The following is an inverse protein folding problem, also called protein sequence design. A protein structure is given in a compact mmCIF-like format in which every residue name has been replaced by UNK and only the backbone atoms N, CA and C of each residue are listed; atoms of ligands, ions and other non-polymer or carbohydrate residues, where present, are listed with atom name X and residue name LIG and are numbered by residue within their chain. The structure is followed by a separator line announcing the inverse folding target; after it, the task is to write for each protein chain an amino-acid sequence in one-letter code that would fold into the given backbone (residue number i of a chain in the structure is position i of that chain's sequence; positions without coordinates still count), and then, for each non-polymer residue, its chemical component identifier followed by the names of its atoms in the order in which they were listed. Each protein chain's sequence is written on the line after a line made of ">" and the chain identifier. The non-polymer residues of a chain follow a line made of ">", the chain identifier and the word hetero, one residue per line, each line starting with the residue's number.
data_IF_186438356949
#
_entry.id   IF_186438356949
#
_cell.length_a   1.000
_cell.length_b   1.000
_cell.length_c   1.000
_cell.angle_alpha   90.00
_cell.angle_beta   90.00
_cell.angle_gamma   90.00
#
_symmetry.space_group_name_H-M   'P 1'
#
loop_
_entity.id
_entity.type
_entity.pdbx_description
1 polymer ?
#
# COMPACT_ATOMS: atom_id res chain seq x y z
N UNK A 1 1.35 93.39 -23.16
CA UNK A 1 1.55 92.05 -23.40
C UNK A 1 1.73 91.35 -21.82
N UNK A 2 0.90 90.55 -21.71
CA UNK A 2 0.59 90.03 -20.19
C UNK A 2 0.91 88.80 -20.60
N UNK A 3 1.84 88.46 -19.82
CA UNK A 3 2.44 86.81 -19.36
C UNK A 3 1.44 86.11 -18.20
N UNK A 4 1.04 85.07 -18.67
CA UNK A 4 0.14 84.52 -17.55
C UNK A 4 1.13 82.80 -17.39
N UNK A 5 1.69 82.88 -16.28
CA UNK A 5 2.13 82.14 -15.13
C UNK A 5 0.99 80.85 -15.26
N UNK A 6 1.28 79.93 -15.66
CA UNK A 6 0.46 78.34 -15.23
C UNK A 6 1.11 77.62 -14.26
N UNK A 7 0.72 77.64 -12.74
CA UNK A 7 1.42 76.95 -11.49
C UNK A 7 0.74 75.06 -11.75
N UNK A 8 1.10 74.54 -12.33
CA UNK A 8 0.98 73.13 -12.76
C UNK A 8 0.68 72.24 -10.82
N UNK A 9 -0.25 71.97 -10.94
CA UNK A 9 -0.41 71.12 -9.69
C UNK A 9 -0.12 69.80 -9.60
N UNK A 10 1.22 69.68 -8.91
CA UNK A 10 1.17 68.05 -8.94
C UNK A 10 0.84 67.25 -7.75
N UNK A 11 -0.05 66.82 -8.01
CA UNK A 11 -0.99 65.36 -7.25
C UNK A 11 -0.42 64.36 -6.94
N UNK A 12 0.50 64.16 -5.55
CA UNK A 12 1.46 63.08 -4.92
C UNK A 12 0.15 62.52 -4.95
N UNK A 13 -0.06 61.56 -5.39
CA UNK A 13 -0.87 60.14 -5.06
C UNK A 13 -0.22 59.16 -3.89
N UNK A 14 -0.63 59.26 -2.59
CA UNK A 14 -0.29 58.47 -1.67
C UNK A 14 -0.44 57.04 -1.95
N UNK A 15 0.57 56.50 -2.85
CA UNK A 15 0.13 54.08 -2.57
C UNK A 15 0.48 54.36 -0.97
N UNK A 16 -1.11 54.23 -0.35
CA UNK A 16 -1.66 53.50 0.89
C UNK A 16 -0.69 51.99 0.46
N UNK A 17 -0.10 51.34 1.04
CA UNK A 17 0.51 49.52 0.96
C UNK A 17 -1.03 49.43 1.79
N UNK A 18 -1.70 48.93 0.27
CA UNK A 18 -3.11 47.82 1.07
C UNK A 18 -2.16 46.42 1.31
N UNK A 19 -1.86 46.81 2.88
CA UNK A 19 -1.43 45.43 3.79
C UNK A 19 -2.73 44.70 3.36
N UNK A 20 -2.27 43.31 3.19
CA UNK A 20 -3.31 42.49 3.00
C UNK A 20 -2.98 41.78 4.38
N UNK A 21 -4.30 42.44 5.35
CA UNK A 21 -4.50 41.62 7.00
C UNK A 21 -5.03 40.09 6.52
N UNK A 22 -3.81 39.31 6.68
CA UNK A 22 -4.40 38.21 6.90
C UNK A 22 -4.75 37.54 8.28
N UNK A 23 -5.69 37.72 8.24
CA UNK A 23 -6.14 37.27 9.66
C UNK A 23 -6.14 35.51 9.85
N UNK A 24 -5.13 35.57 10.90
CA UNK A 24 -4.16 34.01 10.54
C UNK A 24 -2.86 34.15 10.46
N UNK A 25 -2.34 34.84 9.99
CA UNK A 25 -0.69 35.03 9.68
C UNK A 25 0.12 35.29 11.20
N UNK A 26 1.64 35.33 10.61
CA UNK A 26 2.31 35.04 11.96
C UNK A 26 2.81 36.84 12.07
N UNK A 27 2.14 38.05 13.10
CA UNK A 27 2.45 39.15 12.54
C UNK A 27 4.07 39.86 13.63
N UNK A 28 4.37 40.68 13.56
CA UNK A 28 5.90 41.38 13.72
C UNK A 28 5.86 40.92 15.54
N UNK A 29 4.45 41.39 16.13
CA UNK A 29 4.17 40.92 17.56
C UNK A 29 4.56 39.76 18.15
N UNK A 30 4.05 38.45 16.96
CA UNK A 30 3.62 37.25 17.54
C UNK A 30 5.07 36.86 17.36
N UNK A 31 5.86 37.42 16.12
CA UNK A 31 7.70 36.88 15.84
C UNK A 31 8.46 36.94 16.90
N UNK A 32 8.35 38.57 17.23
CA UNK A 32 9.14 38.91 18.37
C UNK A 32 8.96 37.87 19.90
N UNK A 33 7.58 37.66 20.20
CA UNK A 33 6.93 36.61 21.28
C UNK A 33 7.42 35.63 21.29
N UNK A 34 7.72 34.78 19.90
CA UNK A 34 7.94 33.66 19.34
C UNK A 34 9.42 33.18 19.91
N UNK A 35 10.33 34.44 19.28
CA UNK A 35 11.65 34.26 19.42
C UNK A 35 12.35 34.69 20.29
N UNK A 36 11.46 35.68 21.63
CA UNK A 36 12.07 35.71 22.91
C UNK A 36 12.01 34.61 23.71
N UNK A 37 10.78 33.57 23.55
CA UNK A 37 10.88 32.34 24.18
C UNK A 37 11.24 31.30 23.93
N UNK A 38 12.76 31.03 22.90
CA UNK A 38 13.98 30.65 22.65
C UNK A 38 14.86 31.04 23.31
N UNK A 39 15.26 30.17 24.12
CA UNK A 39 16.54 30.64 25.16
C UNK A 39 18.16 29.56 24.94
N UNK A 40 18.62 29.81 24.15
CA UNK A 40 20.04 29.32 23.60
C UNK A 40 20.99 29.00 24.39
N UNK A 41 20.58 28.03 25.43
CA UNK A 41 21.24 26.94 26.34
C UNK A 41 22.31 26.42 25.55
N UNK A 42 23.41 26.10 26.33
CA UNK A 42 24.70 24.83 25.89
C UNK A 42 24.16 23.35 25.69
N UNK A 43 23.52 23.51 26.33
CA UNK A 43 22.52 22.02 25.78
C UNK A 43 21.36 22.27 24.67
N UNK A 44 20.60 23.30 24.27
CA UNK A 44 20.09 23.09 23.19
C UNK A 44 20.96 23.45 21.64
N UNK A 45 22.31 24.08 22.17
CA UNK A 45 23.28 23.76 20.82
C UNK A 45 23.88 22.53 20.58
N UNK A 46 23.93 22.00 21.70
CA UNK A 46 24.33 20.59 21.75
C UNK A 46 23.61 19.37 20.95
N UNK A 47 22.35 19.90 21.50
CA UNK A 47 21.12 18.93 20.68
C UNK A 47 20.81 19.31 19.31
N UNK A 48 20.82 20.70 18.82
CA UNK A 48 20.74 21.45 17.88
C UNK A 48 21.85 20.88 16.70
N UNK A 49 22.90 21.11 17.04
CA UNK A 49 24.13 20.54 16.25
C UNK A 49 24.17 18.85 16.05
N UNK A 50 23.54 18.36 16.94
CA UNK A 50 23.32 16.92 16.56
C UNK A 50 22.34 16.68 16.34
N UNK A 51 21.11 17.23 16.15
CA UNK A 51 19.93 16.90 15.45
C UNK A 51 19.99 17.94 13.66
N UNK A 52 20.56 18.56 13.92
CA UNK A 52 20.85 19.21 12.24
C UNK A 52 21.52 18.83 10.98
N UNK A 53 22.52 17.77 11.99
CA UNK A 53 23.79 16.86 10.93
C UNK A 53 23.45 15.32 10.95
N UNK A 54 22.59 15.06 11.65
CA UNK A 54 22.30 13.59 11.74
C UNK A 54 20.37 13.03 11.60
N UNK A 55 20.52 11.76 11.31
CA UNK A 55 19.05 11.12 11.29
C UNK A 55 18.21 10.93 12.77
N UNK A 56 17.25 12.05 12.77
CA UNK A 56 16.86 12.32 14.13
C UNK A 56 16.10 10.69 15.12
N UNK A 57 15.73 9.94 13.79
CA UNK A 57 15.64 8.57 14.72
C UNK A 57 16.33 7.64 15.23
N UNK A 58 17.82 7.96 14.78
CA UNK A 58 19.14 7.17 15.20
C UNK A 58 19.67 7.95 17.15
N UNK A 59 19.15 9.15 16.96
CA UNK A 59 19.26 10.12 18.40
C UNK A 59 18.36 9.75 19.04
N UNK A 60 16.88 9.12 18.93
CA UNK A 60 16.19 8.80 19.79
C UNK A 60 16.13 7.85 20.54
N UNK A 61 17.70 6.43 20.41
CA UNK A 61 17.43 5.45 20.74
C UNK A 61 18.19 5.44 22.29
N UNK A 62 17.50 4.87 22.97
CA UNK A 62 17.69 4.84 24.70
C UNK A 62 18.58 3.76 24.77
N UNK A 63 19.99 4.26 25.03
CA UNK A 63 20.76 3.26 25.24
C UNK A 63 21.33 2.13 26.70
N UNK A 64 20.70 2.90 27.62
CA UNK A 64 20.70 1.83 28.67
C UNK A 64 19.38 0.89 28.20
N UNK A 65 18.40 0.81 27.38
CA UNK A 65 17.89 -0.10 27.09
C UNK A 65 17.96 -1.07 26.26
N UNK A 66 19.49 -0.98 25.92
CA UNK A 66 19.95 -1.48 24.56
C UNK A 66 20.03 -3.17 24.79
N UNK A 67 20.63 -3.10 26.11
CA UNK A 67 20.98 -4.21 26.97
C UNK A 67 20.13 -5.56 27.40
N UNK A 68 18.67 -5.07 27.93
CA UNK A 68 17.56 -5.75 28.66
C UNK A 68 16.81 -6.72 27.96
N UNK A 69 17.04 -6.59 26.44
CA UNK A 69 15.68 -7.55 25.92
C UNK A 69 15.81 -9.21 26.01
N UNK A 70 15.28 -9.52 26.81
CA UNK A 70 15.78 -10.86 27.22
C UNK A 70 15.13 -12.03 25.83
N UNK A 71 15.89 -12.93 24.75
CA UNK A 71 15.65 -13.13 23.79
C UNK A 71 14.63 -14.55 23.90
N UNK A 72 14.89 -14.86 25.24
CA UNK A 72 14.19 -16.57 25.73
C UNK A 72 12.64 -16.40 25.15
N UNK A 73 12.09 -17.30 24.36
CA UNK A 73 10.84 -17.21 24.32
C UNK A 73 10.33 -19.01 24.60
N UNK A 74 9.45 -19.45 25.52
CA UNK A 74 9.16 -20.66 25.70
C UNK A 74 8.76 -21.33 24.52
N UNK A 75 8.15 -21.25 23.57
CA UNK A 75 7.74 -21.67 22.24
C UNK A 75 8.15 -20.54 21.42
N UNK A 76 8.77 -21.36 20.59
CA UNK A 76 9.39 -21.05 19.42
C UNK A 76 8.98 -21.51 18.03
N UNK A 77 8.47 -21.19 16.32
CA UNK A 77 7.90 -21.39 15.76
C UNK A 77 9.23 -21.67 15.02
N UNK A 78 9.86 -22.41 14.35
CA UNK A 78 10.82 -22.72 13.17
C UNK A 78 10.58 -22.17 11.84
N UNK A 79 11.10 -20.98 11.56
CA UNK A 79 10.41 -20.12 10.23
C UNK A 79 12.06 -19.95 9.62
N UNK A 80 12.47 -20.41 9.25
CA UNK A 80 13.84 -20.79 8.83
C UNK A 80 13.99 -19.54 7.78
N UNK A 81 14.94 -18.34 8.32
CA UNK A 81 15.32 -17.25 7.89
C UNK A 81 13.79 -15.88 8.24
N UNK A 82 13.68 -15.14 7.07
CA UNK A 82 13.73 -13.45 7.41
C UNK A 82 12.72 -13.31 6.12
N UNK A 83 11.37 -12.71 5.97
CA UNK A 83 11.26 -12.23 4.58
C UNK A 83 11.04 -10.38 4.94
N UNK A 84 11.29 -9.98 3.78
CA UNK A 84 11.12 -8.62 3.84
C UNK A 84 9.85 -8.08 2.21
N UNK A 85 9.57 -7.51 3.32
CA UNK A 85 8.28 -6.37 2.31
C UNK A 85 8.71 -5.65 1.19
N UNK A 86 10.10 -4.70 1.37
CA UNK A 86 10.72 -3.81 0.52
C UNK A 86 9.82 -2.49 0.77
N UNK A 87 10.09 -1.72 -0.14
CA UNK A 87 8.99 -0.50 -0.15
C UNK A 87 7.09 -0.94 -0.51
N UNK A 88 6.48 -1.69 0.35
CA UNK A 88 5.59 -1.96 0.03
C UNK A 88 4.35 -2.22 1.34
N UNK A 89 2.95 -1.87 1.10
CA UNK A 89 2.31 -2.31 2.22
C UNK A 89 1.83 -3.76 2.55
N UNK A 90 2.76 -4.67 2.11
CA UNK A 90 2.44 -6.39 2.00
C UNK A 90 2.52 -6.80 3.59
N UNK A 91 2.54 -6.42 4.75
CA UNK A 91 2.68 -7.01 5.97
C UNK A 91 1.79 -8.13 6.33
N UNK A 92 0.90 -7.50 5.80
CA UNK A 92 -0.36 -8.65 6.70
C UNK A 92 0.04 -9.55 5.30
N UNK A 93 0.35 -9.59 4.43
CA UNK A 93 0.65 -10.48 3.63
C UNK A 93 1.73 -11.76 3.58
N UNK A 94 2.49 -10.65 4.21
CA UNK A 94 4.31 -11.48 4.43
C UNK A 94 4.19 -12.26 5.84
N UNK A 95 2.93 -11.67 6.86
CA UNK A 95 2.79 -12.05 7.76
C UNK A 95 2.07 -13.82 8.16
N UNK A 96 0.73 -13.18 7.30
CA UNK A 96 0.24 -15.06 6.67
C UNK A 96 1.14 -15.69 6.25
N UNK A 97 1.52 -15.61 4.97
CA UNK A 97 2.24 -16.29 4.60
C UNK A 97 3.71 -17.13 4.89
N UNK A 98 3.88 -16.37 6.43
CA UNK A 98 5.00 -17.03 6.87
C UNK A 98 4.72 -17.84 8.09
N UNK A 99 3.18 -17.80 8.75
CA UNK A 99 2.12 -18.59 9.59
C UNK A 99 2.57 -19.84 8.36
N UNK A 100 1.99 -20.15 7.45
CA UNK A 100 1.56 -20.60 6.41
C UNK A 100 3.18 -22.01 6.09
N UNK A 101 4.04 -20.76 5.75
CA UNK A 101 5.35 -21.34 5.79
C UNK A 101 5.86 -22.10 6.54
N UNK A 102 5.99 -21.90 7.95
CA UNK A 102 6.78 -22.80 9.32
C UNK A 102 5.65 -23.82 8.98
N UNK A 103 4.53 -24.22 9.14
CA UNK A 103 3.70 -25.41 8.81
C UNK A 103 4.75 -25.96 7.98
N UNK A 104 4.60 -25.77 6.60
CA UNK A 104 5.01 -26.16 5.51
C UNK A 104 6.20 -27.06 5.45
N UNK A 105 6.95 -26.23 6.30
CA UNK A 105 9.00 -26.63 6.62
C UNK A 105 8.43 -27.67 7.42
N UNK A 106 7.56 -27.51 8.60
CA UNK A 106 7.96 -28.63 9.45
C UNK A 106 6.96 -29.75 9.13
N UNK A 107 5.83 -30.14 8.07
CA UNK A 107 5.28 -31.06 7.57
C UNK A 107 6.18 -31.57 6.51
N UNK A 108 7.08 -31.34 5.97
CA UNK A 108 7.87 -31.27 4.94
C UNK A 108 9.35 -31.52 5.15
N UNK A 109 9.85 -31.27 6.13
CA UNK A 109 11.04 -31.44 6.61
C UNK A 109 11.84 -30.40 5.65
N UNK A 110 11.40 -29.12 5.41
CA UNK A 110 12.24 -28.60 4.64
C UNK A 110 13.45 -27.46 4.62
N UNK A 111 14.27 -27.47 3.79
CA UNK A 111 15.42 -26.34 4.09
C UNK A 111 14.69 -24.55 4.05
N UNK A 112 15.30 -23.75 3.80
CA UNK A 112 14.53 -22.38 3.43
C UNK A 112 13.79 -22.77 1.78
N UNK A 113 12.50 -22.24 2.48
CA UNK A 113 11.33 -22.23 1.87
C UNK A 113 10.74 -20.86 1.90
N UNK A 114 10.02 -20.84 0.43
CA UNK A 114 9.04 -19.06 0.97
C UNK A 114 7.72 -19.60 0.01
N UNK A 115 6.66 -19.32 0.47
CA UNK A 115 5.74 -19.25 -0.79
C UNK A 115 5.80 -17.93 -1.67
N UNK A 116 5.83 -17.53 -2.79
CA UNK A 116 5.67 -16.20 -3.26
C UNK A 116 4.49 -15.17 -3.13
N UNK A 117 4.87 -14.06 -2.35
CA UNK A 117 4.15 -13.08 -1.67
C UNK A 117 3.23 -12.20 -3.34
N UNK A 118 4.29 -12.15 -4.10
CA UNK A 118 3.98 -11.52 -5.82
C UNK A 118 3.27 -12.14 -6.11
N UNK A 119 2.88 -13.98 -6.31
CA UNK A 119 1.91 -14.45 -6.78
C UNK A 119 0.16 -13.98 -5.88
N UNK A 120 0.07 -14.16 -4.50
CA UNK A 120 -1.22 -13.85 -3.61
C UNK A 120 -1.43 -12.52 -3.57
N UNK A 121 -0.06 -11.67 -4.07
CA UNK A 121 -0.38 -10.17 -4.08
C UNK A 121 -1.15 -9.37 -5.54
N UNK A 122 -1.30 -10.02 -6.74
CA UNK A 122 -1.58 -10.46 -7.88
C UNK A 122 -2.73 -10.02 -7.94
N UNK A 123 -3.40 -11.30 -7.03
CA UNK A 123 -5.01 -11.96 -7.09
C UNK A 123 -5.68 -10.96 -6.36
N UNK A 124 -4.81 -10.49 -4.86
CA UNK A 124 -5.32 -9.65 -3.93
C UNK A 124 -5.24 -8.09 -4.84
N UNK A 125 -4.48 -8.03 -5.68
CA UNK A 125 -5.10 -6.29 -6.43
C UNK A 125 -6.21 -6.47 -7.35
N UNK A 126 -6.26 -7.75 -7.79
CA UNK A 126 -7.19 -8.07 -9.31
C UNK A 126 -8.70 -8.12 -8.45
N UNK A 127 -8.68 -8.88 -6.79
CA UNK A 127 -10.09 -8.54 -6.49
C UNK A 127 -10.29 -7.18 -5.48
N UNK A 128 -9.46 -6.52 -5.40
CA UNK A 128 -10.01 -5.35 -4.66
C UNK A 128 -10.21 -4.28 -5.91
N UNK A 129 -9.55 -4.14 -7.34
CA UNK A 129 -10.20 -3.76 -8.22
C UNK A 129 -11.95 -4.14 -8.77
N UNK A 130 -11.87 -4.99 -8.69
CA UNK A 130 -13.41 -5.18 -8.87
C UNK A 130 -13.88 -5.57 -7.94
N UNK A 131 -13.89 -5.17 -6.51
CA UNK A 131 -14.52 -5.39 -5.49
C UNK A 131 -14.84 -3.37 -5.65
N UNK A 132 -14.06 -2.64 -6.02
CA UNK A 132 -14.25 -1.40 -6.47
C UNK A 132 -15.03 -1.17 -7.42
N UNK A 133 -15.03 -1.71 -8.93
CA UNK A 133 -16.12 -1.66 -9.62
C UNK A 133 -17.25 -2.19 -9.84
N UNK A 134 -17.26 -3.33 -8.62
CA UNK A 134 -18.94 -3.86 -8.31
C UNK A 134 -19.20 -2.69 -7.34
N UNK A 135 -18.68 -2.71 -6.37
CA UNK A 135 -19.70 -0.91 -6.01
C UNK A 135 -19.62 0.11 -6.45
N UNK A 136 -19.32 0.67 -7.40
CA UNK A 136 -19.66 1.25 -8.55
C UNK A 136 -20.76 1.16 -9.28
N UNK A 137 -20.95 -0.01 -9.20
CA UNK A 137 -22.35 -0.67 -10.00
C UNK A 137 -23.29 -0.87 -8.80
N UNK A 138 -23.00 -1.14 -7.71
CA UNK A 138 -24.12 -1.21 -6.58
C UNK A 138 -24.30 -0.03 -6.59
N UNK A 139 -23.69 0.68 -6.24
CA UNK A 139 -24.10 2.18 -6.04
C UNK A 139 -24.00 3.55 -7.07
N UNK A 140 -25.00 2.84 -8.48
CA UNK A 140 -25.12 3.65 -9.61
C UNK A 140 -25.87 4.65 -9.57
N UNK A 141 -26.86 4.30 -8.69
CA UNK A 141 -28.07 5.27 -8.39
C UNK A 141 -28.16 6.01 -7.34
N UNK A 142 -27.03 6.34 -6.72
CA UNK A 142 -26.75 6.65 -5.61
C UNK A 142 -26.09 8.43 -6.07
N UNK A 143 -26.33 9.07 -5.61
CA UNK A 143 -25.79 10.42 -5.90
C UNK A 143 -24.25 11.08 -5.53
N UNK A 144 -23.32 11.51 -6.23
CA UNK A 144 -21.79 12.12 -6.01
C UNK A 144 -21.44 11.91 -4.54
N UNK A 145 -22.02 12.60 -4.04
CA UNK A 145 -21.95 13.28 -2.62
C UNK A 145 -22.37 11.91 -1.33
N UNK A 146 -22.83 10.92 -1.64
CA UNK A 146 -22.79 10.06 -1.09
C UNK A 146 -22.01 9.17 -0.40
N UNK A 147 -22.04 9.18 1.31
CA UNK A 147 -20.52 8.82 1.57
C UNK A 147 -19.70 7.40 1.35
N UNK A 148 -20.95 6.51 0.30
CA UNK A 148 -20.18 5.42 0.09
C UNK A 148 -19.54 5.68 -1.59
N UNK A 149 -19.83 6.38 -2.38
CA UNK A 149 -19.38 6.99 -3.63
C UNK A 149 -18.58 7.64 -3.01
N UNK A 150 -18.49 8.40 -2.71
CA UNK A 150 -17.09 9.64 -1.98
C UNK A 150 -16.14 8.68 -1.66
N UNK A 151 -16.32 7.30 -0.75
CA UNK A 151 -14.84 6.57 -0.26
C UNK A 151 -14.65 5.89 -0.93
N UNK A 152 -15.03 4.90 -2.18
CA UNK A 152 -15.07 4.48 -3.19
C UNK A 152 -13.86 4.69 -4.24
N UNK A 153 -14.36 6.03 -4.87
CA UNK A 153 -13.46 6.84 -5.06
C UNK A 153 -12.09 7.72 -4.46
N UNK A 154 -12.34 7.82 -3.41
CA UNK A 154 -11.24 8.25 -2.94
C UNK A 154 -10.25 7.05 -2.04
N UNK A 155 -10.56 6.06 -2.36
CA UNK A 155 -9.94 4.16 -2.09
C UNK A 155 -10.26 3.43 -2.82
N UNK A 156 -9.87 3.55 -4.07
CA UNK A 156 -10.44 2.57 -5.04
C UNK A 156 -9.24 1.33 -4.86
N UNK A 157 -8.35 1.53 -4.04
CA UNK A 157 -7.34 0.31 -4.34
C UNK A 157 -5.90 0.90 -2.97
N UNK A 158 -5.50 -0.69 -2.63
CA UNK A 158 -4.72 -0.08 -1.75
C UNK A 158 -3.89 -1.84 -1.48
N UNK A 159 -2.57 -1.46 -0.59
CA UNK A 159 -1.89 -2.51 -0.58
C UNK A 159 -1.91 -3.66 1.07
N UNK A 160 -3.17 -2.46 1.69
CA UNK A 160 -3.16 -3.17 2.97
C UNK A 160 -4.23 -4.44 2.76
N UNK A 161 -4.73 -4.64 4.04
CA UNK A 161 -4.67 -6.89 4.14
C UNK A 161 -5.24 -6.98 5.62
N UNK A 162 -5.90 -8.09 5.69
CA UNK A 162 -5.89 -8.75 7.35
C UNK A 162 -5.42 -9.86 6.78
N UNK A 163 -5.15 -10.96 7.75
CA UNK A 163 -5.12 -12.38 7.64
C UNK A 163 -6.22 -13.28 6.75
N UNK A 164 -7.71 -12.64 7.40
CA UNK A 164 -8.75 -13.67 6.57
C UNK A 164 -8.52 -13.45 4.64
N UNK A 165 -8.30 -11.96 4.57
CA UNK A 165 -7.72 -11.79 3.28
C UNK A 165 -6.84 -12.55 2.61
N UNK A 166 -5.72 -13.22 3.54
CA UNK A 166 -4.78 -14.41 2.86
C UNK A 166 -5.81 -15.36 2.96
N UNK A 167 -6.58 -16.23 4.03
CA UNK A 167 -7.15 -16.89 4.13
C UNK A 167 -8.03 -17.23 2.62
N UNK A 168 -9.07 -16.03 2.22
CA UNK A 168 -9.77 -16.06 1.00
C UNK A 168 -8.91 -16.00 -0.26
N UNK A 169 -7.92 -15.54 -0.32
CA UNK A 169 -6.62 -15.23 -2.00
C UNK A 169 -6.36 -16.73 -1.80
N UNK A 170 -5.60 -17.67 -0.83
CA UNK A 170 -5.44 -18.90 -0.87
C UNK A 170 -6.64 -19.98 -0.65
N UNK A 171 -7.58 -19.79 -0.69
CA UNK A 171 -8.90 -20.75 -0.66
C UNK A 171 -9.11 -20.21 -2.38
N UNK A 172 -9.35 -19.54 -2.73
CA UNK A 172 -9.93 -19.36 -4.17
C UNK A 172 -8.34 -19.41 -4.94
N UNK A 173 -7.19 -19.03 -4.81
CA UNK A 173 -6.22 -18.83 -5.85
C UNK A 173 -5.25 -19.96 -5.95
N UNK A 174 -4.92 -20.67 -4.42
CA UNK A 174 -4.11 -21.53 -4.24
C UNK A 174 -2.80 -20.74 -3.76
N UNK A 175 -1.82 -21.26 -3.78
CA UNK A 175 -0.54 -21.05 -3.68
C UNK A 175 1.04 -21.45 -4.62
N UNK A 176 1.95 -20.50 -4.55
CA UNK A 176 2.83 -21.62 -5.77
C UNK A 176 4.04 -21.07 -5.10
N UNK A 177 5.47 -21.59 -5.21
CA UNK A 177 6.56 -21.66 -4.47
C UNK A 177 6.92 -19.87 -4.58
N UNK A 178 8.19 -19.04 -4.31
CA UNK A 178 8.83 -18.14 -4.60
C UNK A 178 9.51 -18.25 -5.92
N UNK A 179 9.90 -19.58 -6.10
CA UNK A 179 10.74 -19.21 -7.45
C UNK A 179 9.46 -19.59 -9.03
N UNK A 180 8.49 -19.85 -8.55
CA UNK A 180 7.52 -19.81 -9.38
C UNK A 180 6.74 -18.69 -10.10
N UNK A 181 7.05 -17.66 -9.05
CA UNK A 181 6.19 -16.09 -9.59
C UNK A 181 7.30 -15.84 -8.33
N UNK A 182 8.59 -15.21 -8.64
CA UNK A 182 9.73 -14.17 -8.05
C UNK A 182 9.12 -12.93 -8.00
N UNK A 183 9.76 -12.06 -6.91
CA UNK A 183 9.22 -10.76 -6.77
C UNK A 183 9.91 -10.05 -7.70
N UNK A 184 9.62 -8.98 -8.30
CA UNK A 184 9.32 -8.22 -9.20
C UNK A 184 9.62 -6.48 -8.31
N UNK A 185 10.66 -5.73 -9.64
CA UNK A 185 10.75 -4.27 -8.87
C UNK A 185 9.64 -4.00 -8.50
N UNK A 186 8.51 -4.00 -9.44
CA UNK A 186 7.24 -2.85 -9.09
C UNK A 186 6.27 -3.77 -7.97
N UNK A 187 6.48 -5.26 -7.49
CA UNK A 187 6.18 -5.87 -6.43
C UNK A 187 6.93 -5.28 -4.87
N UNK A 188 8.33 -5.18 -5.17
CA UNK A 188 8.53 -4.33 -3.90
C UNK A 188 8.62 -3.01 -3.80
N UNK A 189 8.53 -2.59 -4.90
CA UNK A 189 7.75 -0.93 -4.48
C UNK A 189 6.86 -0.54 -5.39
N UNK A 190 5.64 -0.88 -5.07
CA UNK A 190 4.15 -0.77 -5.02
C UNK A 190 3.48 0.57 -5.03
N UNK A 191 4.10 1.40 -5.04
CA UNK A 191 3.73 3.00 -5.06
C UNK A 191 3.07 3.60 -6.41
N UNK A 192 4.39 3.03 -7.63
CA UNK A 192 4.03 3.58 -8.69
C UNK A 192 2.95 2.90 -9.48
N UNK A 193 2.97 1.81 -9.56
CA UNK A 193 1.78 1.06 -9.88
C UNK A 193 0.57 1.07 -9.15
N UNK A 194 0.22 1.40 -7.94
CA UNK A 194 -0.65 1.63 -7.68
C UNK A 194 -0.92 2.94 -7.78
N UNK A 195 -0.50 3.79 -8.11
CA UNK A 195 -0.99 5.03 -8.83
C UNK A 195 -1.76 4.92 -9.76
N UNK A 196 -1.16 3.88 -11.07
CA UNK A 196 -1.66 4.09 -12.23
C UNK A 196 -3.06 2.89 -12.14
N UNK A 197 -3.37 1.85 -11.16
CA UNK A 197 -4.43 1.43 -11.51
C UNK A 197 -5.45 2.34 -10.16
N UNK A 198 -4.77 2.85 -9.82
CA UNK A 198 -6.05 4.00 -8.91
C UNK A 198 -6.51 5.28 -9.92
N UNK A 199 -5.69 5.32 -10.33
CA UNK A 199 -6.10 6.42 -11.89
C UNK A 199 -7.16 5.55 -12.86
N UNK A 200 -6.77 3.85 -13.21
CA UNK A 200 -7.42 3.65 -14.09
C UNK A 200 -9.02 3.37 -13.21
N UNK A 201 -9.14 2.93 -12.58
CA UNK A 201 -9.81 2.39 -11.70
C UNK A 201 -11.16 3.26 -11.64
N UNK A 202 -10.34 5.15 -11.27
CA UNK A 202 -11.41 6.44 -11.16
C UNK A 202 -12.12 6.72 -12.59
N UNK A 203 -11.06 6.64 -13.79
CA UNK A 203 -11.41 6.42 -14.85
C UNK A 203 -12.70 5.85 -15.31
N UNK A 204 -12.42 3.97 -14.75
CA UNK A 204 -13.24 3.09 -14.80
C UNK A 204 -14.64 3.11 -14.32
N UNK A 205 -14.69 3.61 -12.78
CA UNK A 205 -15.76 4.22 -12.14
C UNK A 205 -16.53 5.20 -12.62
N UNK A 206 -15.91 6.09 -13.13
CA UNK A 206 -16.50 7.55 -13.91
C UNK A 206 -17.17 6.99 -14.97
N UNK A 207 -16.93 6.10 -15.86
CA UNK A 207 -17.46 5.60 -17.15
C UNK A 207 -18.48 4.78 -16.67
N UNK A 208 -18.65 3.99 -16.02
CA UNK A 208 -19.69 3.34 -15.86
C UNK A 208 -20.76 3.88 -14.99
N UNK A 209 -20.90 4.68 -13.87
CA UNK A 209 -22.07 5.66 -13.58
C UNK A 209 -22.14 6.68 -14.99
N UNK A 210 -21.37 7.05 -15.86
CA UNK A 210 -21.71 7.63 -17.01
C UNK A 210 -23.09 6.93 -17.53
N UNK A 211 -22.67 5.91 -17.84
CA UNK A 211 -23.45 4.40 -18.87
C UNK A 211 -24.53 4.56 -18.02
N UNK A 212 -24.42 4.22 -16.57
CA UNK A 212 -25.77 3.62 -15.97
C UNK A 212 -26.74 5.25 -15.89
N UNK A 213 -26.53 6.24 -16.05
CA UNK A 213 -27.22 7.25 -16.31
C UNK A 213 -27.77 7.62 -17.89
N UNK A 214 -27.22 6.95 -18.52
CA UNK A 214 -27.18 6.93 -20.24
C UNK A 214 -28.77 5.99 -20.30
N UNK A 215 -29.12 5.00 -19.09
CA UNK A 215 -29.85 3.76 -18.54
C UNK A 215 -29.12 2.24 -19.44
N UNK A 216 -27.86 2.21 -19.43
CA UNK A 216 -27.81 0.83 -19.27
C UNK A 216 -28.08 -0.12 -18.40
N UNK A 217 -28.55 -1.13 -18.56
CA UNK A 217 -28.80 -2.10 -17.83
C UNK A 217 -27.85 -2.66 -16.93
N UNK A 218 -28.25 -3.00 -15.88
CA UNK A 218 -26.82 -3.80 -14.91
C UNK A 218 -26.13 -5.04 -15.75
N UNK A 219 -26.65 -5.90 -16.26
CA UNK A 219 -26.04 -6.40 -17.52
C UNK A 219 -24.72 -6.29 -18.10
N UNK A 220 -25.20 -4.89 -18.76
CA UNK A 220 -24.48 -4.59 -19.85
C UNK A 220 -22.95 -3.82 -18.95
N UNK A 221 -23.30 -3.39 -17.39
CA UNK A 221 -22.53 -2.82 -16.56
C UNK A 221 -21.24 -3.94 -16.01
N UNK A 222 -21.87 -5.11 -16.45
CA UNK A 222 -21.38 -6.22 -15.61
C UNK A 222 -20.28 -7.15 -16.08
N UNK A 223 -20.75 -6.85 -18.10
CA UNK A 223 -20.47 -7.12 -19.55
C UNK A 223 -18.89 -6.22 -19.10
N UNK A 224 -19.35 -4.64 -19.14
CA UNK A 224 -18.01 -3.88 -19.06
C UNK A 224 -16.91 -3.96 -17.92
N UNK A 225 -17.54 -4.25 -16.91
CA UNK A 225 -16.49 -4.51 -15.48
C UNK A 225 -15.79 -5.55 -15.86
N UNK A 226 -15.86 -6.60 -17.09
CA UNK A 226 -15.42 -8.04 -17.20
C UNK A 226 -14.11 -7.62 -17.91
N UNK A 227 -14.37 -6.54 -19.09
CA UNK A 227 -13.52 -6.32 -20.35
C UNK A 227 -12.56 -4.89 -19.52
N UNK A 228 -13.13 -4.27 -18.51
CA UNK A 228 -11.97 -3.11 -17.90
C UNK A 228 -11.36 -4.04 -16.83
N UNK A 229 -11.62 -5.63 -16.09
CA UNK A 229 -11.14 -6.59 -15.10
C UNK A 229 -9.85 -6.73 -16.37
N UNK A 230 -10.05 -7.00 -17.75
CA UNK A 230 -8.90 -7.69 -18.46
C UNK A 230 -7.90 -6.63 -18.74
N UNK A 231 -8.25 -5.15 -18.64
CA UNK A 231 -7.26 -4.25 -19.13
C UNK A 231 -6.08 -4.46 -17.22
N UNK A 232 -7.01 -4.16 -16.69
CA UNK A 232 -6.07 -4.23 -14.94
C UNK A 232 -5.39 -5.21 -15.42
N UNK A 233 -5.84 -6.36 -15.35
CA UNK A 233 -4.98 -8.21 -15.05
C UNK A 233 -3.91 -7.86 -16.03
N UNK A 234 -3.88 -6.96 -17.42
CA UNK A 234 -2.96 -7.17 -18.00
C UNK A 234 -2.33 -6.14 -17.50
N UNK A 235 -2.47 -5.12 -17.04
CA UNK A 235 -1.31 -3.89 -16.23
C UNK A 235 -0.85 -4.90 -15.29
N UNK A 236 -1.25 -5.66 -14.15
CA UNK A 236 -0.63 -6.49 -13.08
C UNK A 236 -0.01 -7.24 -13.88
N UNK A 237 0.05 -8.13 -14.98
CA UNK A 237 1.24 -9.06 -15.68
C UNK A 237 2.05 -8.21 -15.90
N UNK A 238 1.88 -6.60 -16.64
CA UNK A 238 3.39 -6.04 -17.21
C UNK A 238 4.23 -5.38 -15.65
N UNK A 239 2.99 -5.53 -14.43
CA UNK A 239 3.96 -5.21 -13.09
C UNK A 239 4.91 -6.49 -12.46
N UNK A 240 4.14 -7.17 -12.26
CA UNK A 240 3.95 -8.89 -11.22
C UNK A 240 4.36 -9.68 -12.00
N UNK A 241 4.03 -9.67 -12.98
CA UNK A 241 4.34 -10.70 -14.00
C UNK A 241 2.99 -11.88 -13.93
N UNK A 242 2.63 -13.21 -15.20
CA UNK A 242 1.63 -13.91 -15.20
C UNK A 242 2.02 -14.48 -14.06
N UNK A 243 0.77 -15.09 -13.53
CA UNK A 243 0.28 -15.84 -12.50
C UNK A 243 0.81 -17.05 -13.41
N UNK A 244 1.11 -18.35 -12.83
CA UNK A 244 1.46 -20.04 -13.28
C UNK A 244 0.03 -20.58 -13.03
N UNK A 245 -0.47 -21.03 -14.18
CA UNK A 245 -1.42 -21.87 -14.03
C UNK A 245 -1.29 -23.18 -13.66
N UNK A 246 -0.12 -23.77 -14.38
CA UNK A 246 0.60 -24.72 -14.07
C UNK A 246 2.50 -24.32 -13.45
N UNK A 247 3.18 -25.40 -12.85
CA UNK A 247 4.73 -25.37 -12.65
C UNK A 247 5.32 -26.55 -12.11
N UNK A 248 6.09 -26.78 -12.44
CA UNK A 248 7.04 -28.06 -11.82
C UNK A 248 7.94 -27.15 -10.34
N UNK A 249 7.53 -27.93 -9.27
CA UNK A 249 8.11 -28.09 -8.15
C UNK A 249 9.51 -29.24 -7.60
N UNK A 250 10.46 -29.00 -7.27
CA UNK A 250 11.54 -29.80 -6.37
C UNK A 250 11.48 -29.89 -4.96
N UNK A 251 10.68 -30.31 -4.37
CA UNK A 251 10.90 -30.00 -2.89
C UNK A 251 12.26 -30.93 -2.62
N UNK A 252 12.86 -30.01 -1.95
CA UNK A 252 14.26 -29.79 -0.96
C UNK A 252 14.06 -30.37 0.39
N UNK A 253 14.98 -30.98 1.27
CA UNK A 253 15.14 -31.61 2.78
C UNK A 253 15.82 -30.31 2.70
N UNK A 254 16.02 -30.49 4.22
CA UNK A 254 16.79 -29.70 5.27
C UNK A 254 18.08 -29.30 4.70
N UNK A 255 18.95 -29.82 3.90
CA UNK A 255 20.35 -30.45 3.80
C UNK A 255 20.50 -29.69 1.98
N UNK A 256 19.05 -28.99 1.41
CA UNK A 256 18.58 -28.62 0.26
C UNK A 256 19.30 -29.73 -1.07
N UNK A 257 18.83 -31.23 -0.41
CA UNK A 257 19.03 -32.02 -1.74
C UNK A 257 17.73 -32.17 -1.69
N UNK A 258 17.67 -32.79 -3.58
CA UNK A 258 16.22 -32.59 -4.20
C UNK A 258 15.33 -34.51 -3.64
N UNK A 259 14.44 -34.22 -3.17
CA UNK A 259 13.89 -35.37 -2.35
C UNK A 259 12.65 -35.79 -3.77
N UNK A 260 12.00 -35.34 -4.63
CA UNK A 260 11.12 -35.49 -5.73
C UNK A 260 11.06 -34.24 -6.06
N UNK A 261 10.70 -34.26 -7.47
CA UNK A 261 10.04 -33.45 -8.67
C UNK A 261 8.57 -33.39 -9.24
N UNK A 262 7.65 -32.71 -8.89
CA UNK A 262 6.48 -32.77 -9.43
C UNK A 262 5.67 -31.51 -9.82
N UNK A 263 5.22 -31.72 -10.89
CA UNK A 263 3.92 -30.60 -11.59
C UNK A 263 2.81 -30.69 -10.80
N UNK A 264 2.11 -28.98 -10.37
CA UNK A 264 1.83 -28.93 -9.62
C UNK A 264 0.24 -27.76 -10.17
N UNK A 265 -0.69 -27.30 -9.88
CA UNK A 265 -1.50 -26.55 -10.33
C UNK A 265 -1.11 -25.59 -8.83
N UNK A 266 -1.52 -24.01 -8.63
CA UNK A 266 -1.69 -23.28 -7.26
C UNK A 266 -2.64 -23.70 -6.44
N UNK A 267 -3.46 -24.49 -7.00
CA UNK A 267 -4.83 -25.06 -5.81
C UNK A 267 -4.21 -26.70 -5.53
N UNK A 268 -3.55 -27.11 -6.28
CA UNK A 268 -3.35 -28.56 -5.49
C UNK A 268 -1.93 -28.55 -4.93
N UNK A 269 -1.45 -27.68 -5.00
CA UNK A 269 0.12 -27.21 -4.43
C UNK A 269 -0.44 -26.31 -2.67
N UNK A 270 -1.37 -25.91 -2.66
CA UNK A 270 -2.33 -25.35 -1.22
C UNK A 270 -2.91 -26.06 -0.54
N UNK A 271 -3.47 -27.12 -0.84
CA UNK A 271 -4.17 -28.44 0.04
C UNK A 271 -3.35 -28.71 1.38
N UNK A 272 -2.11 -29.19 1.30
CA UNK A 272 -1.67 -29.03 2.95
C UNK A 272 -1.88 -28.16 3.86
N UNK A 273 -1.96 -27.11 3.36
CA UNK A 273 -2.40 -25.73 4.18
C UNK A 273 -4.24 -25.43 4.24
N UNK A 274 -4.71 -26.28 3.67
CA UNK A 274 -6.56 -26.03 3.90
C UNK A 274 -6.67 -26.28 5.25
N UNK A 275 -6.33 -27.58 5.94
CA UNK A 275 -6.70 -27.29 7.48
C UNK A 275 -6.63 -25.96 8.49
N UNK A 276 -5.23 -25.65 7.85
CA UNK A 276 -4.94 -24.21 8.73
C UNK A 276 -5.60 -22.97 8.24
N UNK A 277 -6.23 -23.00 7.34
CA UNK A 277 -7.13 -21.83 6.94
C UNK A 277 -8.28 -22.11 6.96
N UNK A 278 -8.76 -23.24 7.05
CA UNK A 278 -10.18 -23.29 7.51
C UNK A 278 -10.77 -22.50 9.21
N UNK A 279 -9.22 -23.18 10.11
CA UNK A 279 -9.60 -22.57 11.17
C UNK A 279 -9.55 -21.58 11.77
N UNK A 280 -8.82 -20.52 11.02
CA UNK A 280 -8.39 -19.14 11.06
C UNK A 280 -9.64 -18.33 10.29
N UNK A 281 -10.50 -18.93 9.83
CA UNK A 281 -11.64 -18.20 9.31
C UNK A 281 -12.64 -18.57 10.24
N UNK A 282 -12.55 -19.34 10.54
CA UNK A 282 -14.16 -19.89 12.23
C UNK A 282 -13.44 -19.51 13.71
N UNK A 283 -12.60 -18.71 13.56
CA UNK A 283 -12.45 -17.81 15.32
C UNK A 283 -11.75 -16.46 14.73
N UNK A 284 -12.21 -15.89 14.18
CA UNK A 284 -12.69 -14.75 13.38
C UNK A 284 -13.66 -14.05 13.64
#
# INVERSE_FOLDING_TARGET
>A
MKRIVLIGAFAVSSLLPLGAQNDGGISDGMLQRIRASYEDTPADRALRNAICNNDIRKLVVNQPNQGEIDTYFSHRVPSKGVTDQQQSGRCWLFSGLNVLRARMIARYGLGAFEFSQNYCFFWDQLEKANLFLQGVIDTRDAPREDRTVEWLFKNPLSDGGQFTGVADIVSKYGLVPKEAMPETYSSEHTAQMASLLKLKLREYGLSLREAARDGAEKAKLESRKTEMLGVIYRMLVLNLGEPPVRFTWTRRDAEGRPVDTREYTPRSFSKPMSPTISRATMSC
#
